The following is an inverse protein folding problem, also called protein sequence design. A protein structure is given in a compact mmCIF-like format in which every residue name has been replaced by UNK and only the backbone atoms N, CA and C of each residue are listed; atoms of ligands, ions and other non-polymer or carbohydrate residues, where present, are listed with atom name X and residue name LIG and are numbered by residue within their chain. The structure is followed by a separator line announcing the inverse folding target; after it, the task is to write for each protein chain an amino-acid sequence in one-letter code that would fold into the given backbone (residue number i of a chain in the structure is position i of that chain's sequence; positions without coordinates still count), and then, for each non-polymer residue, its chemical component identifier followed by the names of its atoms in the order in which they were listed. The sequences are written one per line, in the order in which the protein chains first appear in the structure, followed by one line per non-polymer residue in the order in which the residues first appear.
data_IF_747583655302
#
_entry.id   IF_747583655302
#
_cell.length_a   1.000
_cell.length_b   1.000
_cell.length_c   1.000
_cell.angle_alpha   90.00
_cell.angle_beta   90.00
_cell.angle_gamma   90.00
#
_symmetry.space_group_name_H-M   'P 1'
#
loop_
_entity.id
_entity.type
_entity.pdbx_description
1 polymer ?
#
# COMPACT_ATOMS: atom_id res chain seq x y z
N UNK A 1 5.16 -17.20 16.99
CA UNK A 1 5.54 -18.46 17.31
C UNK A 1 6.59 -19.01 16.78
N UNK A 2 7.07 -20.21 17.30
CA UNK A 2 8.43 -20.68 17.72
C UNK A 2 8.10 -22.24 17.86
N UNK A 3 8.80 -22.82 16.32
CA UNK A 3 8.68 -24.78 17.45
C UNK A 3 10.19 -25.29 17.14
N UNK A 4 10.12 -25.79 18.44
CA UNK A 4 11.42 -26.53 18.66
C UNK A 4 10.91 -28.28 18.56
N UNK A 5 12.27 -29.16 17.82
CA UNK A 5 11.99 -30.29 17.54
C UNK A 5 12.90 -30.82 18.95
N UNK A 6 12.88 -31.76 18.97
CA UNK A 6 13.63 -33.03 20.14
C UNK A 6 13.08 -34.46 19.54
N UNK A 7 14.28 -35.09 18.72
CA UNK A 7 14.50 -36.39 18.34
C UNK A 7 15.05 -37.15 19.59
N UNK A 8 15.22 -38.38 20.07
CA UNK A 8 15.83 -38.87 20.62
C UNK A 8 16.01 -40.64 19.67
N UNK A 9 17.03 -41.21 19.91
CA UNK A 9 17.16 -42.65 20.05
C UNK A 9 16.16 -43.60 20.21
N UNK A 10 15.27 -43.94 21.13
CA UNK A 10 14.40 -44.27 21.88
C UNK A 10 13.20 -44.32 20.79
N UNK A 11 13.41 -43.31 19.98
CA UNK A 11 11.65 -43.38 19.03
C UNK A 11 10.87 -41.93 19.43
N UNK A 12 11.46 -41.46 20.39
CA UNK A 12 10.58 -40.39 21.71
C UNK A 12 10.56 -38.86 20.51
N UNK A 13 9.90 -38.61 19.79
CA UNK A 13 10.05 -37.19 19.02
C UNK A 13 9.10 -36.17 20.21
N UNK A 14 9.60 -34.90 20.17
CA UNK A 14 8.77 -34.03 20.81
C UNK A 14 9.06 -32.76 20.36
N UNK A 15 7.93 -31.92 20.23
CA UNK A 15 7.45 -30.64 19.77
C UNK A 15 7.17 -29.94 21.21
N UNK A 16 8.06 -28.70 21.06
CA UNK A 16 7.56 -27.53 21.90
C UNK A 16 7.13 -26.48 20.79
N UNK A 17 6.45 -26.25 21.59
CA UNK A 17 5.30 -25.11 20.60
C UNK A 17 5.54 -23.57 21.09
N UNK A 18 6.15 -22.53 21.35
CA UNK A 18 5.61 -21.40 21.92
C UNK A 18 5.05 -19.81 20.97
N UNK A 19 4.25 -19.54 21.72
CA UNK A 19 3.64 -18.50 21.37
C UNK A 19 2.12 -18.87 20.35
N UNK A 20 2.03 -20.36 20.72
CA UNK A 20 0.83 -21.03 19.79
C UNK A 20 -0.75 -20.30 20.19
N UNK A 21 -1.19 -19.73 19.25
CA UNK A 21 -2.56 -19.65 19.36
C UNK A 21 -3.58 -20.47 20.14
N UNK A 22 -4.62 -20.13 21.34
CA UNK A 22 -5.53 -21.05 21.23
C UNK A 22 -6.12 -22.12 20.78
N UNK A 23 -6.76 -21.37 19.39
CA UNK A 23 -7.19 -21.66 18.52
C UNK A 23 -6.47 -22.80 17.40
N UNK A 24 -5.41 -22.96 17.39
CA UNK A 24 -4.02 -23.04 16.54
C UNK A 24 -3.82 -24.82 17.85
N UNK A 25 -4.05 -24.16 18.46
CA UNK A 25 -3.77 -25.82 20.13
C UNK A 25 -4.61 -26.63 19.72
N UNK A 26 -5.67 -26.30 19.65
CA UNK A 26 -6.90 -27.12 19.64
C UNK A 26 -7.10 -27.93 18.29
N UNK A 27 -6.57 -27.09 17.15
CA UNK A 27 -6.85 -28.40 16.04
C UNK A 27 -5.63 -29.01 15.75
N UNK A 28 -4.86 -28.62 16.38
CA UNK A 28 -3.22 -29.58 16.22
C UNK A 28 -3.71 -30.83 17.14
N UNK A 29 -3.78 -30.41 18.38
CA UNK A 29 -4.32 -31.49 18.86
C UNK A 29 -5.74 -32.65 18.34
N UNK A 30 -6.21 -31.96 17.76
CA UNK A 30 -7.44 -32.41 16.55
C UNK A 30 -6.99 -33.50 15.51
N UNK A 31 -6.03 -32.65 14.69
CA UNK A 31 -5.64 -33.41 13.96
C UNK A 31 -4.49 -34.67 14.45
N UNK A 32 -4.01 -34.16 15.26
CA UNK A 32 -2.68 -35.62 16.14
C UNK A 32 -3.62 -36.59 16.43
N UNK A 33 -4.59 -36.28 16.79
CA UNK A 33 -5.54 -37.33 17.80
C UNK A 33 -6.57 -38.21 16.08
N UNK A 34 -6.67 -37.40 14.61
CA UNK A 34 -7.10 -37.93 13.34
C UNK A 34 -5.96 -38.43 12.97
N UNK A 35 -4.79 -38.20 13.23
CA UNK A 35 -4.16 -39.04 12.23
C UNK A 35 -3.36 -40.34 11.96
N UNK A 36 -3.02 -41.11 10.91
CA UNK A 36 -2.58 -41.93 10.80
C UNK A 36 -1.50 -42.02 12.04
N UNK A 37 -0.94 -43.41 11.93
CA UNK A 37 0.31 -43.91 12.76
C UNK A 37 1.68 -42.92 12.27
N UNK A 38 2.22 -42.40 12.94
CA UNK A 38 3.29 -41.69 12.68
C UNK A 38 4.64 -42.55 12.83
N UNK A 39 5.29 -42.42 11.55
CA UNK A 39 6.82 -42.97 11.94
C UNK A 39 7.64 -42.35 12.77
N UNK A 40 7.76 -42.66 14.06
CA UNK A 40 8.53 -41.72 14.86
C UNK A 40 10.34 -42.24 14.31
N UNK A 41 10.77 -43.15 13.35
CA UNK A 41 12.20 -43.11 12.73
C UNK A 41 12.68 -42.10 12.32
N UNK A 42 11.67 -41.10 11.30
CA UNK A 42 11.34 -39.54 10.91
C UNK A 42 11.32 -38.93 11.51
N UNK A 43 12.77 -37.93 11.94
CA UNK A 43 12.43 -37.04 12.94
C UNK A 43 11.89 -35.78 12.30
N UNK A 44 10.82 -35.75 11.44
CA UNK A 44 10.02 -34.77 11.05
C UNK A 44 8.36 -35.19 10.73
N UNK A 45 8.31 -36.53 11.30
CA UNK A 45 6.97 -37.38 11.20
C UNK A 45 6.05 -36.49 11.71
N UNK A 46 6.59 -35.70 12.96
CA UNK A 46 5.27 -34.99 13.41
C UNK A 46 4.74 -33.31 13.15
N UNK A 47 5.98 -32.94 11.89
CA UNK A 47 5.68 -31.99 11.39
C UNK A 47 4.80 -31.79 10.29
N UNK A 48 4.30 -32.86 9.54
CA UNK A 48 3.28 -32.75 8.99
C UNK A 48 1.98 -32.38 9.49
N UNK A 49 1.31 -32.84 10.39
CA UNK A 49 0.31 -32.17 11.29
C UNK A 49 0.38 -30.86 12.00
N UNK A 50 1.43 -30.37 11.93
CA UNK A 50 2.18 -29.06 12.36
C UNK A 50 1.54 -28.01 10.81
N UNK A 51 2.47 -28.64 10.02
CA UNK A 51 3.11 -27.66 8.71
C UNK A 51 0.98 -27.24 8.12
N UNK A 52 0.42 -28.80 8.08
CA UNK A 52 -0.94 -28.63 7.43
C UNK A 52 -1.60 -27.23 8.21
N UNK A 53 -1.47 -27.10 9.41
CA UNK A 53 -2.00 -26.59 10.07
C UNK A 53 -1.70 -25.02 10.41
N UNK A 54 0.10 -24.79 10.29
CA UNK A 54 0.52 -23.48 9.71
C UNK A 54 0.08 -22.95 8.49
N UNK A 55 0.49 -23.95 7.51
CA UNK A 55 -0.88 -23.47 6.26
C UNK A 55 -1.84 -22.87 5.61
N UNK A 56 -2.70 -23.61 6.64
CA UNK A 56 -4.12 -22.72 6.88
C UNK A 56 -4.23 -21.72 7.83
N UNK A 57 -3.13 -21.80 8.40
CA UNK A 57 -3.79 -20.27 9.58
C UNK A 57 -2.89 -19.38 8.22
N UNK A 58 -1.99 -19.34 7.79
CA UNK A 58 -1.09 -18.31 6.47
C UNK A 58 -2.29 -18.37 5.39
N UNK A 59 -2.66 -19.00 4.86
CA UNK A 59 -3.73 -18.75 3.89
C UNK A 59 -4.63 -17.88 4.40
N UNK A 60 -5.38 -18.03 5.74
CA UNK A 60 -6.47 -17.58 6.16
C UNK A 60 -6.00 -15.93 6.81
N UNK A 61 -4.82 -15.77 7.00
CA UNK A 61 -3.98 -14.58 7.36
C UNK A 61 -4.52 -13.46 5.91
N UNK A 62 -3.77 -14.38 4.85
CA UNK A 62 -3.50 -13.21 3.40
C UNK A 62 -5.18 -13.33 3.08
N UNK A 63 -5.97 -14.07 2.96
CA UNK A 63 -7.26 -13.79 2.90
C UNK A 63 -8.15 -12.74 3.08
N UNK A 64 -7.52 -12.83 4.69
CA UNK A 64 -8.08 -11.62 5.91
C UNK A 64 -7.51 -10.11 4.99
N UNK A 65 -5.93 -9.93 5.11
CA UNK A 65 -5.74 -9.25 4.21
C UNK A 65 -6.18 -8.54 2.77
N UNK A 66 -6.63 -9.46 1.68
CA UNK A 66 -6.95 -9.30 0.37
C UNK A 66 -8.57 -8.64 0.78
N UNK A 67 -9.23 -9.64 1.76
CA UNK A 67 -10.18 -8.87 2.31
C UNK A 67 -10.80 -7.40 2.79
N UNK A 68 -9.64 -6.95 3.27
CA UNK A 68 -9.55 -5.94 3.96
C UNK A 68 -9.44 -4.79 3.39
N UNK A 69 -8.48 -5.03 1.95
CA UNK A 69 -7.79 -4.05 1.24
C UNK A 69 -9.09 -4.08 0.03
N UNK A 70 -9.75 -4.93 -0.17
CA UNK A 70 -11.12 -4.62 -0.87
C UNK A 70 -12.16 -4.37 -0.51
N UNK A 71 -12.13 -3.82 0.85
CA UNK A 71 -13.29 -3.13 1.60
C UNK A 71 -12.84 -1.40 1.18
N UNK A 72 -11.37 -1.39 0.99
CA UNK A 72 -11.08 0.14 0.86
C UNK A 72 -10.92 0.49 -0.60
N UNK A 73 -10.59 -0.29 -1.20
CA UNK A 73 -10.81 -0.65 -2.95
C UNK A 73 -12.00 0.05 -3.22
N UNK A 74 -13.47 -0.83 -2.46
CA UNK A 74 -14.85 -0.16 -2.92
C UNK A 74 -15.26 0.78 -2.01
N UNK A 75 -14.50 1.56 -1.14
CA UNK A 75 -14.68 2.76 -0.55
C UNK A 75 -13.98 3.53 -1.03
N UNK A 76 -13.71 3.99 -2.12
CA UNK A 76 -12.55 5.34 -2.85
C UNK A 76 -13.92 6.47 -3.16
N UNK A 77 -14.95 6.33 -3.15
CA UNK A 77 -15.80 7.77 -3.28
C UNK A 77 -15.80 8.39 -1.93
N UNK A 78 -14.94 8.01 -0.63
CA UNK A 78 -14.94 8.79 0.36
C UNK A 78 -13.79 9.23 0.38
N UNK A 79 -13.15 10.62 1.25
CA UNK A 79 -12.30 10.78 1.19
C UNK A 79 -10.88 10.10 2.04
N UNK A 80 -9.96 9.35 1.50
CA UNK A 80 -9.32 8.69 1.90
C UNK A 80 -8.62 8.28 3.44
N UNK A 81 -9.25 7.20 3.91
CA UNK A 81 -8.26 7.67 5.37
C UNK A 81 -7.27 6.47 5.53
N UNK A 82 -5.80 7.95 5.37
CA UNK A 82 -4.78 7.51 5.24
C UNK A 82 -3.75 6.86 6.24
N UNK A 83 -4.36 6.92 7.60
CA UNK A 83 -4.18 6.17 8.47
C UNK A 83 -4.69 4.90 8.68
N UNK A 84 -5.97 4.33 8.36
CA UNK A 84 -6.15 3.50 8.53
C UNK A 84 -5.68 2.13 6.83
N UNK A 85 -5.66 3.09 6.23
CA UNK A 85 -4.55 2.38 4.61
C UNK A 85 -3.17 2.10 5.14
N UNK A 86 -2.50 3.33 5.45
CA UNK A 86 -1.11 2.99 6.21
C UNK A 86 -1.30 2.26 7.14
N UNK A 87 -1.80 1.71 8.15
CA UNK A 87 -1.90 0.83 9.20
C UNK A 87 -2.09 -0.93 8.32
N UNK A 88 -3.34 -0.62 7.62
CA UNK A 88 -3.22 -2.06 6.45
C UNK A 88 -2.15 -2.58 5.66
N UNK A 89 -1.14 -1.55 5.68
CA UNK A 89 0.03 -1.56 4.65
C UNK A 89 1.32 -1.72 5.31
N UNK A 90 0.95 -1.64 6.59
CA UNK A 90 1.93 -2.02 7.65
C UNK A 90 1.84 -3.59 8.12
N UNK A 91 0.43 -3.92 8.67
CA UNK A 91 0.43 -5.30 8.49
C UNK A 91 0.69 -6.51 7.69
N UNK A 92 0.44 -5.68 6.21
CA UNK A 92 0.55 -6.53 4.67
C UNK A 92 2.06 -7.19 5.03
N UNK A 93 2.72 -5.97 5.11
CA UNK A 93 4.57 -6.03 5.16
C UNK A 93 4.68 -6.95 5.85
N UNK A 94 4.39 -6.87 7.70
CA UNK A 94 4.35 -7.89 8.51
C UNK A 94 4.16 -9.44 8.18
N UNK A 95 3.00 -9.53 7.00
CA UNK A 95 2.40 -10.95 6.81
C UNK A 95 3.30 -11.84 5.65
N UNK A 96 3.69 -10.59 4.90
CA UNK A 96 5.03 -10.75 3.79
C UNK A 96 6.51 -11.49 4.51
N UNK A 97 7.19 -10.36 5.35
CA UNK A 97 8.12 -10.63 6.31
C UNK A 97 8.02 -12.05 7.20
N UNK A 98 6.73 -12.21 7.92
CA UNK A 98 6.87 -13.83 8.06
C UNK A 98 6.73 -14.96 7.18
N UNK A 99 6.06 -14.58 5.96
CA UNK A 99 5.83 -15.55 5.02
C UNK A 99 6.97 -15.89 4.17
N UNK A 100 7.87 -14.64 4.24
CA UNK A 100 9.41 -15.06 3.50
C UNK A 100 10.38 -16.00 4.13
N UNK A 101 10.32 -15.80 5.64
CA UNK A 101 10.69 -16.14 6.76
C UNK A 101 10.63 -17.65 7.06
N UNK A 102 9.18 -18.14 6.48
CA UNK A 102 8.61 -19.31 6.46
C UNK A 102 8.95 -19.95 5.06
N UNK A 103 8.95 -19.50 4.32
CA UNK A 103 9.36 -20.17 3.04
C UNK A 103 10.86 -20.81 3.04
N UNK A 104 11.77 -19.34 3.93
CA UNK A 104 13.33 -20.13 3.81
C UNK A 104 13.39 -21.38 4.47
N UNK A 105 12.49 -20.96 5.70
CA UNK A 105 12.62 -22.24 6.95
C UNK A 105 12.21 -23.73 6.29
N UNK A 106 10.91 -23.89 5.70
CA UNK A 106 11.08 -25.28 4.81
C UNK A 106 11.64 -25.49 3.72
N UNK A 107 12.60 -23.96 2.86
CA UNK A 107 13.22 -25.29 2.47
C UNK A 107 14.57 -25.62 3.00
N UNK A 108 14.94 -25.23 3.92
CA UNK A 108 16.07 -25.71 5.16
C UNK A 108 15.56 -26.98 5.45
N UNK A 109 14.54 -27.31 6.03
CA UNK A 109 13.57 -28.24 6.47
C UNK A 109 13.59 -29.67 5.34
N UNK A 110 13.25 -29.03 4.24
CA UNK A 110 12.74 -30.21 2.33
C UNK A 110 14.31 -30.31 2.27
N UNK A 111 15.61 -29.58 2.19
CA UNK A 111 17.06 -29.91 1.95
C UNK A 111 17.78 -31.20 3.36
N UNK A 112 17.22 -30.48 4.67
CA UNK A 112 17.09 -31.51 5.29
C UNK A 112 16.60 -32.78 5.69
N UNK A 113 15.56 -32.53 4.87
CA UNK A 113 14.58 -34.36 5.02
C UNK A 113 15.69 -35.10 3.86
N UNK A 114 16.08 -35.07 2.96
CA UNK A 114 16.78 -35.44 1.80
C UNK A 114 18.13 -35.86 2.04
N UNK A 115 18.62 -35.37 3.31
CA UNK A 115 19.84 -35.81 3.87
C UNK A 115 19.31 -36.83 5.25
N UNK A 116 18.52 -36.57 5.77
CA UNK A 116 18.16 -37.59 6.93
C UNK A 116 18.13 -39.04 6.16
N UNK A 117 16.94 -38.64 5.16
CA UNK A 117 17.02 -40.00 4.35
C UNK A 117 17.81 -41.19 4.10
N UNK A 118 19.31 -40.07 3.80
CA UNK A 118 20.58 -40.73 3.23
C UNK A 118 21.30 -41.39 4.34
N UNK A 119 20.99 -41.31 5.53
CA UNK A 119 21.27 -41.97 6.82
C UNK A 119 20.60 -42.77 7.53
N UNK A 120 19.23 -42.85 7.48
CA UNK A 120 18.50 -43.40 8.24
C UNK A 120 18.06 -44.59 7.00
N UNK A 121 17.91 -45.58 7.79
CA UNK A 121 17.09 -47.12 7.20
C UNK A 121 15.66 -47.16 7.14
N UNK A 122 15.24 -46.62 6.54
CA UNK A 122 13.86 -46.58 6.27
C UNK A 122 12.66 -47.03 4.43
N UNK A 123 11.64 -47.29 4.47
CA UNK A 123 10.89 -47.70 3.42
C UNK A 123 11.16 -46.59 2.09
N UNK A 124 11.58 -47.17 0.94
CA UNK A 124 11.73 -46.33 -0.18
C UNK A 124 10.45 -45.67 -0.54
N UNK A 125 9.51 -46.15 -0.42
CA UNK A 125 8.10 -45.52 -0.71
C UNK A 125 7.66 -44.18 0.18
N UNK A 126 8.04 -44.48 1.63
CA UNK A 126 8.11 -43.51 2.47
C UNK A 126 8.42 -42.64 2.51
N UNK A 127 10.14 -42.80 2.14
CA UNK A 127 11.00 -41.29 1.71
C UNK A 127 10.48 -40.70 0.70
N UNK A 128 10.03 -41.32 -0.47
CA UNK A 128 9.44 -40.48 -1.41
C UNK A 128 8.24 -39.51 -1.49
N UNK A 129 7.32 -40.51 0.09
CA UNK A 129 5.87 -39.54 0.22
C UNK A 129 6.37 -38.69 0.85
N UNK A 130 7.68 -38.72 1.72
CA UNK A 130 7.63 -38.01 2.78
C UNK A 130 8.28 -36.86 2.13
N UNK A 131 9.21 -36.86 1.05
CA UNK A 131 10.22 -35.79 0.34
C UNK A 131 8.79 -35.03 -0.36
N UNK A 132 7.81 -35.75 -0.97
CA UNK A 132 7.25 -34.93 -1.87
C UNK A 132 5.86 -34.23 -1.35
N UNK A 133 5.45 -34.68 -0.28
CA UNK A 133 4.76 -34.07 1.07
C UNK A 133 5.27 -32.51 1.16
N UNK A 134 6.86 -32.35 1.85
CA UNK A 134 7.23 -31.17 2.40
C UNK A 134 7.72 -30.53 1.55
N UNK A 135 7.91 -30.87 -0.48
CA UNK A 135 8.34 -30.02 -1.54
C UNK A 135 6.23 -29.53 -1.21
N UNK A 136 5.56 -30.33 -1.29
CA UNK A 136 3.98 -29.64 -1.75
C UNK A 136 3.88 -28.65 -0.60
N UNK A 137 3.83 -28.84 0.61
CA UNK A 137 3.69 -27.75 1.66
C UNK A 137 4.76 -26.51 1.36
N UNK A 138 5.89 -27.09 1.01
CA UNK A 138 6.67 -25.25 0.74
C UNK A 138 6.66 -24.46 -0.30
N UNK A 139 5.75 -25.82 -1.83
CA UNK A 139 5.29 -24.60 -2.97
C UNK A 139 3.60 -24.00 -2.17
N UNK A 140 3.31 -24.40 -1.69
CA UNK A 140 2.11 -23.93 -0.89
C UNK A 140 2.79 -22.56 -0.01
N UNK A 141 3.01 -22.82 0.50
CA UNK A 141 4.12 -21.51 1.08
C UNK A 141 4.52 -20.40 0.46
N UNK A 142 5.24 -21.11 -0.43
CA UNK A 142 5.67 -20.06 -1.85
C UNK A 142 4.69 -19.03 -2.35
N UNK A 143 3.42 -19.90 -2.84
CA UNK A 143 2.26 -19.24 -3.24
C UNK A 143 1.62 -18.43 -2.29
N UNK A 144 0.76 -18.71 -1.30
CA UNK A 144 0.43 -17.70 -0.51
C UNK A 144 1.87 -16.36 -0.04
N UNK A 145 3.00 -17.02 0.05
CA UNK A 145 4.12 -15.13 -0.33
C UNK A 145 3.71 -14.49 -1.64
N UNK A 146 3.62 -15.54 -2.29
CA UNK A 146 3.53 -14.53 -3.79
C UNK A 146 1.93 -13.77 -3.87
N UNK A 147 1.05 -14.36 -3.73
CA UNK A 147 -0.43 -13.33 -3.10
C UNK A 147 -0.03 -12.27 -2.27
N UNK A 148 0.42 -12.59 -0.89
CA UNK A 148 1.03 -11.31 0.09
C UNK A 148 1.67 -10.42 -0.61
N UNK A 149 2.61 -10.80 -1.40
CA UNK A 149 3.26 -9.91 -1.92
C UNK A 149 2.45 -9.17 -3.30
N UNK A 150 1.64 -9.78 -3.62
CA UNK A 150 0.60 -8.51 -4.59
C UNK A 150 -0.51 -8.21 -4.26
N UNK A 151 -0.68 -8.13 -2.75
CA UNK A 151 -1.47 -7.41 -1.69
C UNK A 151 -0.32 -6.25 -1.84
N UNK A 152 0.87 -6.50 -1.15
CA UNK A 152 1.16 -5.33 -0.80
C UNK A 152 1.46 -4.34 -2.34
N UNK A 153 2.14 -4.81 -3.48
CA UNK A 153 1.82 -4.17 -4.40
C UNK A 153 0.56 -3.23 -4.80
N UNK A 154 -0.47 -3.75 -4.78
CA UNK A 154 -1.71 -2.93 -4.76
C UNK A 154 -2.07 -2.00 -3.62
N UNK A 155 -1.67 -2.44 -2.53
CA UNK A 155 -1.54 -1.50 -1.07
C UNK A 155 -0.92 -0.16 -1.98
N UNK A 156 0.44 -0.45 -2.28
CA UNK A 156 1.23 0.82 -2.75
C UNK A 156 0.28 1.46 -4.05
N UNK A 157 0.30 0.84 -4.41
CA UNK A 157 -0.56 1.15 -5.64
C UNK A 157 -2.23 2.50 -5.37
N UNK A 158 -2.38 1.85 -4.31
CA UNK A 158 -4.03 2.51 -3.47
C UNK A 158 -3.34 3.68 -2.86
N UNK A 159 -2.21 3.45 -1.64
CA UNK A 159 -1.51 4.54 -1.23
C UNK A 159 -0.92 5.76 -2.16
N UNK A 160 -0.30 5.64 -3.51
CA UNK A 160 -0.08 6.26 -4.57
C UNK A 160 -1.04 7.29 -4.96
N UNK A 161 -2.23 6.30 -5.34
CA UNK A 161 -3.56 7.16 -6.03
C UNK A 161 -4.17 7.73 -4.73
N UNK A 162 -3.96 8.08 -3.23
CA UNK A 162 -4.62 8.49 -2.01
C UNK A 162 -3.94 9.57 -2.11
N UNK A 163 -2.43 9.84 -2.60
CA UNK A 163 -1.87 11.25 -2.00
C UNK A 163 -2.09 11.83 -3.29
N UNK A 164 -2.02 11.47 -4.70
CA UNK A 164 -2.22 12.03 -5.80
C UNK A 164 -3.79 13.23 -5.45
N UNK A 165 -4.85 12.36 -5.22
CA UNK A 165 -6.07 12.82 -5.18
C UNK A 165 -5.88 14.15 -4.03
N UNK A 166 -5.22 13.72 -2.91
CA UNK A 166 -5.15 14.93 -1.88
C UNK A 166 -4.08 16.00 -2.96
N UNK A 167 -3.03 15.75 -3.57
CA UNK A 167 -2.31 16.34 -4.25
C UNK A 167 -3.18 17.50 -5.29
N UNK A 168 -3.94 16.77 -5.64
CA UNK A 168 -4.58 17.20 -6.88
C UNK A 168 -5.85 18.61 -6.13
N UNK A 169 -6.54 18.06 -5.02
CA UNK A 169 -7.47 19.44 -4.23
C UNK A 169 -7.11 19.92 -3.90
N UNK A 170 -5.40 20.34 -3.39
CA UNK A 170 -4.71 21.29 -2.71
C UNK A 170 -3.96 22.30 -4.01
N UNK A 171 -3.80 21.44 -5.15
CA UNK A 171 -3.90 22.28 -6.52
C UNK A 171 -4.85 23.18 -6.95
N UNK A 172 -6.11 22.34 -6.61
CA UNK A 172 -7.46 22.92 -7.03
C UNK A 172 -7.45 24.57 -6.78
N UNK A 173 -7.59 24.19 -4.81
CA UNK A 173 -7.83 25.24 -3.63
C UNK A 173 -6.38 26.62 -3.66
N UNK A 174 -5.10 25.74 -4.22
CA UNK A 174 -4.03 27.06 -4.74
C UNK A 174 -4.44 27.51 -6.19
N UNK A 175 -5.48 26.98 -7.06
CA UNK A 175 -5.90 27.74 -8.13
C UNK A 175 -6.87 28.57 -7.77
N UNK A 176 -7.80 28.46 -6.84
CA UNK A 176 -8.62 29.34 -6.51
C UNK A 176 -8.23 30.48 -5.37
N UNK A 177 -7.25 30.54 -4.61
CA UNK A 177 -6.62 31.14 -4.04
C UNK A 177 -5.74 32.53 -5.10
N UNK A 178 -4.90 31.78 -5.57
CA UNK A 178 -4.62 32.36 -6.94
C UNK A 178 -5.36 33.42 -7.90
N UNK A 179 -6.42 32.76 -8.68
CA UNK A 179 -7.67 33.49 -8.87
C UNK A 179 -7.89 34.57 -7.96
N UNK A 180 -8.58 34.64 -6.82
CA UNK A 180 -8.87 35.13 -5.69
C UNK A 180 -7.98 36.94 -5.63
N UNK A 181 -6.38 36.17 -5.59
CA UNK A 181 -5.38 36.94 -5.38
C UNK A 181 -5.06 37.96 -6.80
N UNK A 182 -5.11 37.34 -7.93
CA UNK A 182 -5.66 38.15 -9.29
C UNK A 182 -6.20 39.32 -9.49
N UNK A 183 -7.57 38.91 -8.65
CA UNK A 183 -8.95 40.01 -8.46
C UNK A 183 -8.65 40.96 -7.72
N UNK A 184 -7.88 40.50 -6.48
CA UNK A 184 -8.32 41.73 -5.47
C UNK A 184 -7.05 42.21 -4.96
N UNK A 185 -5.80 41.95 -5.76
CA UNK A 185 -4.58 42.77 -5.79
C UNK A 185 -4.41 44.12 -6.72
N UNK A 186 -4.99 43.94 -7.71
CA UNK A 186 -5.00 45.13 -8.64
C UNK A 186 -6.16 46.06 -7.58
N UNK A 187 -6.90 45.71 -7.15
CA UNK A 187 -8.31 46.79 -6.95
C UNK A 187 -7.35 47.14 -5.54
N UNK A 188 -6.72 46.52 -5.02
CA UNK A 188 -6.41 46.89 -3.56
C UNK A 188 -5.04 47.64 -3.72
N UNK A 189 -4.25 47.65 -4.60
CA UNK A 189 -3.39 48.51 -4.61
C UNK A 189 -4.11 50.14 -5.82
N UNK A 190 -4.45 49.89 -6.74
CA UNK A 190 -5.36 51.05 -6.94
C UNK A 190 -6.13 51.86 -5.97
N UNK A 191 -6.80 50.95 -4.72
CA UNK A 191 -7.62 51.55 -4.10
C UNK A 191 -6.45 52.20 -3.12
N UNK A 192 -5.49 51.79 -2.44
CA UNK A 192 -4.04 52.42 -1.96
C UNK A 192 -3.85 53.75 -2.14
N UNK A 193 -3.33 53.92 -3.64
CA UNK A 193 -3.11 55.14 -4.48
C UNK A 193 -4.04 56.12 -4.44
N UNK A 194 -5.46 55.72 -4.83
CA UNK A 194 -6.25 56.90 -4.75
C UNK A 194 -6.99 56.84 -3.39
N UNK A 195 -6.67 56.70 -2.64
CA UNK A 195 -7.44 56.46 -0.76
C UNK A 195 -7.23 58.07 -1.04
N UNK A 196 -5.90 58.13 -0.87
CA UNK A 196 -5.02 59.51 -0.05
C UNK A 196 -5.75 61.38 -1.11
N UNK A 197 -6.44 60.97 -2.28
CA UNK A 197 -6.35 61.91 -3.32
C UNK A 197 -8.12 61.74 -3.78
N UNK A 198 -8.88 61.31 -2.88
CA UNK A 198 -10.39 61.08 -3.60
C UNK A 198 -11.49 61.78 -2.01
N UNK A 199 -10.64 61.23 -0.62
CA UNK A 199 -11.45 61.90 0.13
C UNK A 199 -10.73 62.90 1.11
N UNK A 200 -11.64 63.99 0.84
CA UNK A 200 -11.61 65.20 1.58
C UNK A 200 -12.17 65.42 3.03
N UNK A 201 -11.93 65.42 4.06
CA UNK A 201 -12.94 65.48 5.03
C UNK A 201 -12.92 67.03 5.51
N UNK A 202 -14.10 67.52 5.22
CA UNK A 202 -14.60 68.98 6.00
C UNK A 202 -15.64 68.98 6.77
N UNK A 203 -15.81 69.43 7.64
CA UNK A 203 -16.06 70.44 9.25
C UNK A 203 -17.68 69.42 9.69
N UNK A 204 -18.34 69.69 8.02
CA UNK A 204 -20.24 69.63 8.26
C UNK A 204 -20.46 68.63 6.91
N UNK A 205 -19.11 67.62 7.11
CA UNK A 205 -20.00 65.76 5.95
C UNK A 205 -19.05 65.56 5.00
N UNK A 206 -19.29 64.07 5.16
CA UNK A 206 -18.47 63.22 3.80
C UNK A 206 -18.78 63.80 2.29
N UNK A 207 -17.86 64.47 1.79
CA UNK A 207 -17.95 65.04 0.40
C UNK A 207 -17.50 63.73 -0.43
N UNK A 208 -17.61 63.20 -1.42
CA UNK A 208 -17.61 61.80 -2.20
C UNK A 208 -16.81 62.70 -3.90
N UNK A 209 -15.49 62.74 -3.97
CA UNK A 209 -15.26 63.12 -5.26
C UNK A 209 -15.67 62.70 -6.44
N UNK A 210 -16.38 63.93 -7.06
CA UNK A 210 -17.23 63.30 -8.68
C UNK A 210 -16.46 62.44 -9.74
N UNK A 211 -15.30 62.33 -9.37
CA UNK A 211 -14.03 61.73 -9.76
C UNK A 211 -13.98 60.07 -9.49
N UNK A 212 -15.13 59.76 -8.85
CA UNK A 212 -14.61 58.51 -8.03
C UNK A 212 -14.79 57.07 -9.46
N UNK A 213 -15.55 57.56 -10.47
CA UNK A 213 -15.65 56.40 -11.42
C UNK A 213 -14.74 56.42 -12.21
N UNK A 214 -13.16 56.97 -12.23
CA UNK A 214 -11.69 56.75 -12.43
C UNK A 214 -11.24 55.77 -12.04
N UNK A 215 -11.35 55.06 -10.56
CA UNK A 215 -11.22 53.87 -10.15
C UNK A 215 -11.10 52.98 -10.66
N UNK A 216 -13.03 52.80 -11.07
CA UNK A 216 -13.56 51.72 -12.09
C UNK A 216 -12.91 51.72 -13.56
N UNK A 217 -12.72 52.45 -14.18
CA UNK A 217 -11.81 52.79 -15.66
C UNK A 217 -10.51 52.31 -15.34
N UNK A 218 -9.63 51.98 -14.89
CA UNK A 218 -8.63 51.97 -14.40
C UNK A 218 -8.43 50.47 -13.21
N UNK A 219 -8.86 50.26 -12.78
CA UNK A 219 -9.02 48.87 -11.72
C UNK A 219 -9.60 47.54 -12.33
N UNK A 220 -10.53 47.87 -13.50
CA UNK A 220 -11.07 47.03 -14.25
C UNK A 220 -10.38 46.36 -15.39
N UNK A 221 -10.01 47.43 -16.54
CA UNK A 221 -9.24 46.63 -17.27
C UNK A 221 -7.59 46.26 -16.83
N UNK A 222 -7.08 46.62 -15.78
CA UNK A 222 -5.87 46.14 -14.81
C UNK A 222 -6.29 44.64 -14.38
N UNK A 223 -7.57 44.30 -13.94
CA UNK A 223 -7.84 43.01 -13.42
C UNK A 223 -7.65 41.72 -14.50
N UNK A 224 -8.35 42.65 -15.40
CA UNK A 224 -8.70 41.78 -17.05
C UNK A 224 -7.27 41.44 -17.56
N UNK A 225 -6.13 42.53 -17.79
CA UNK A 225 -5.02 42.34 -18.48
C UNK A 225 -3.96 40.66 -17.45
N UNK A 226 -4.35 41.58 -16.04
CA UNK A 226 -3.87 40.14 -15.70
C UNK A 226 -4.44 38.53 -15.80
N UNK A 227 -5.58 38.59 -15.81
CA UNK A 227 -6.31 37.68 -15.91
C UNK A 227 -5.74 36.68 -17.09
N UNK A 228 -5.60 37.48 -18.28
CA UNK A 228 -6.13 37.24 -19.59
C UNK A 228 -3.93 36.47 -19.63
N UNK A 229 -3.17 37.42 -19.27
CA UNK A 229 -2.05 36.94 -19.24
C UNK A 229 -1.52 35.59 -18.53
N UNK A 230 -2.25 35.30 -17.07
CA UNK A 230 -2.38 34.10 -16.62
C UNK A 230 -3.23 33.32 -17.65
N UNK A 231 -4.01 33.14 -17.85
CA UNK A 231 -4.91 32.40 -18.76
C UNK A 231 -3.85 32.07 -20.10
N UNK A 232 -3.25 32.87 -20.72
CA UNK A 232 -2.81 32.73 -21.98
C UNK A 232 -1.72 31.75 -21.31
N UNK A 233 -0.73 32.12 -20.31
CA UNK A 233 0.21 31.24 -19.46
C UNK A 233 -0.06 29.81 -19.84
N UNK A 234 -1.19 29.63 -18.92
CA UNK A 234 -1.47 28.04 -18.79
C UNK A 234 -2.31 27.30 -19.93
N UNK A 235 -3.13 28.33 -20.75
CA UNK A 235 -3.17 27.33 -22.29
C UNK A 235 -2.08 27.10 -23.11
N UNK A 236 -0.83 28.12 -23.33
CA UNK A 236 0.38 28.07 -23.57
C UNK A 236 1.21 26.85 -23.27
N UNK A 237 0.99 26.26 -21.79
CA UNK A 237 1.90 25.12 -21.19
C UNK A 237 0.88 23.84 -21.66
N UNK A 238 -0.17 23.69 -21.47
CA UNK A 238 -0.73 22.73 -21.86
C UNK A 238 -0.42 22.23 -23.66
N UNK A 239 -0.59 23.41 -24.72
CA UNK A 239 -0.51 22.68 -25.72
C UNK A 239 1.28 22.36 -26.03
N UNK A 240 2.41 23.15 -25.39
CA UNK A 240 3.61 22.38 -25.31
C UNK A 240 3.73 21.17 -24.70
N UNK A 241 3.37 20.62 -23.72
CA UNK A 241 3.01 19.40 -23.19
C UNK A 241 2.75 18.29 -24.02
N UNK A 242 1.00 18.21 -24.80
CA UNK A 242 1.01 17.77 -25.47
C UNK A 242 1.94 17.60 -26.91
N UNK A 243 2.07 18.26 -27.41
CA UNK A 243 2.78 18.31 -28.57
C UNK A 243 4.71 17.37 -27.86
N UNK A 244 4.96 17.72 -26.97
CA UNK A 244 5.99 16.61 -26.89
C UNK A 244 5.49 15.25 -26.10
N UNK A 245 4.64 14.67 -26.00
CA UNK A 245 4.02 13.76 -25.77
C UNK A 245 3.73 13.03 -27.09
N UNK A 246 3.00 13.91 -27.82
CA UNK A 246 2.72 13.08 -29.00
C UNK A 246 3.73 13.05 -29.95
N UNK A 247 4.92 13.96 -30.15
CA UNK A 247 6.06 14.14 -30.92
C UNK A 247 7.18 12.84 -30.34
N UNK A 248 7.11 12.45 -28.88
CA UNK A 248 7.70 11.34 -28.30
C UNK A 248 7.69 9.59 -28.79
N UNK A 249 6.14 9.08 -29.34
CA UNK A 249 6.22 8.06 -29.78
C UNK A 249 7.01 7.75 -31.14
N UNK A 250 7.52 8.55 -31.80
CA UNK A 250 7.84 8.11 -33.54
C UNK A 250 9.21 7.72 -33.06
N UNK A 251 10.12 7.68 -32.38
CA UNK A 251 11.66 7.45 -32.33
C UNK A 251 11.77 5.73 -31.91
N UNK A 252 11.32 4.84 -31.65
CA UNK A 252 11.39 3.73 -30.58
C UNK A 252 10.99 2.50 -31.88
N UNK A 253 10.90 2.65 -33.17
CA UNK A 253 11.46 1.76 -34.00
C UNK A 253 12.33 1.76 -35.17
N UNK A 254 13.51 2.17 -34.81
CA UNK A 254 14.98 1.18 -35.30
C UNK A 254 15.72 1.23 -34.59
N UNK A 255 16.06 0.14 -34.01
CA UNK A 255 17.43 -0.23 -33.75
C UNK A 255 17.24 -2.14 -33.40
#
# INVERSE_FOLDING_TARGET
MAFFTRWTSNDTNQILCIDTPGELKERLFESLASSGGLVFQDPFAMFRPLLDEILKVSDQYTWRMSKEIRKHEKSRSKRPSFDELNDLRRHARHLEEVQEVSVETLERLASRQEDNFKQLELEEDYQSEAIEYLQFQLQIMKSLRRRSQANSERLDGEMNLAYNVIANTDSQIMKSITLLTMIFLPATFISALFSTTFFEFHEYGWNISTRFWIYWVVTVPLTLFVLAVWGAWIGGSAGKIRAKILGGSSKSKKA
#
